data_IF_095115978757
#
_entry.id   IF_095115978757
#
_cell.length_a   1.000
_cell.length_b   1.000
_cell.length_c   1.000
_cell.angle_alpha   90.00
_cell.angle_beta   90.00
_cell.angle_gamma   90.00
#
_symmetry.space_group_name_H-M   'P 1'
#
loop_
_entity.id
_entity.type
_entity.pdbx_description
1 polymer ?
#
# COMPACT_ATOMS: atom_id res chain seq x y z
N UNK A 1 -22.91 12.90 9.43
CA UNK A 1 -22.11 11.68 9.03
C UNK A 1 -21.00 12.29 9.10
N UNK A 2 -19.92 11.56 9.88
CA UNK A 2 -18.62 12.35 9.33
C UNK A 2 -17.99 11.10 8.58
N UNK A 3 -17.60 11.95 6.92
CA UNK A 3 -17.36 11.93 5.68
C UNK A 3 -15.68 11.79 5.82
N UNK A 4 -15.46 10.75 6.85
CA UNK A 4 -13.42 10.22 6.35
C UNK A 4 -13.00 10.28 5.02
N UNK A 5 -12.15 11.75 4.58
CA UNK A 5 -11.03 11.76 3.57
C UNK A 5 -9.84 11.31 3.65
N UNK A 6 -9.60 10.57 2.84
CA UNK A 6 -8.74 9.71 2.71
C UNK A 6 -7.73 10.08 1.28
N UNK A 7 -6.43 10.38 0.85
CA UNK A 7 -5.77 10.42 0.13
C UNK A 7 -4.95 10.03 -0.33
N UNK A 8 -5.17 9.06 -1.41
CA UNK A 8 -3.81 7.99 -1.79
C UNK A 8 -2.77 8.32 -3.00
N UNK A 9 -1.71 8.60 -3.06
CA UNK A 9 -0.74 8.66 -4.17
C UNK A 9 -0.40 6.73 -4.94
N UNK A 10 -0.37 7.05 -5.99
CA UNK A 10 -0.30 5.20 -6.16
C UNK A 10 0.10 5.36 -8.08
N UNK A 11 1.06 3.79 -8.65
CA UNK A 11 0.88 3.60 -9.67
C UNK A 11 0.13 2.34 -10.18
N UNK A 12 -1.12 2.47 -10.93
CA UNK A 12 -1.72 1.58 -11.69
C UNK A 12 -0.94 0.39 -11.93
N UNK A 13 -0.97 -0.86 -11.48
CA UNK A 13 -0.25 -1.97 -12.00
C UNK A 13 -1.43 -3.07 -12.78
N UNK A 14 -0.78 -4.00 -13.60
CA UNK A 14 -1.41 -4.70 -13.91
C UNK A 14 -1.04 -5.95 -14.06
N UNK A 15 -1.10 -6.70 -13.12
CA UNK A 15 -0.04 -7.81 -12.76
C UNK A 15 -0.31 -9.01 -13.81
N UNK A 16 0.20 -9.15 -14.73
CA UNK A 16 0.55 -10.69 -15.53
C UNK A 16 0.96 -11.57 -14.99
N UNK A 17 -0.13 -12.47 -14.83
CA UNK A 17 0.51 -13.81 -13.97
C UNK A 17 0.89 -14.84 -14.64
N UNK A 18 1.57 -16.03 -15.03
CA UNK A 18 1.60 -16.86 -15.55
C UNK A 18 2.57 -18.10 -14.15
N UNK A 19 1.63 -19.06 -14.08
CA UNK A 19 1.45 -20.30 -13.09
C UNK A 19 2.31 -21.32 -14.78
N UNK A 20 3.47 -21.81 -14.36
CA UNK A 20 4.21 -22.90 -14.75
C UNK A 20 4.67 -24.02 -14.14
N UNK A 21 4.68 -24.92 -14.61
CA UNK A 21 5.13 -26.00 -14.03
C UNK A 21 6.93 -25.77 -13.00
N UNK A 22 7.84 -25.19 -13.88
CA UNK A 22 8.97 -24.26 -13.60
C UNK A 22 9.21 -23.04 -13.82
N UNK A 23 10.00 -22.07 -13.44
CA UNK A 23 10.61 -20.80 -14.08
C UNK A 23 11.66 -21.11 -15.58
N UNK A 24 11.36 -20.54 -16.50
CA UNK A 24 12.46 -20.94 -17.86
C UNK A 24 14.22 -20.29 -17.34
N UNK A 25 14.84 -20.90 -17.50
CA UNK A 25 16.23 -20.59 -17.61
C UNK A 25 16.34 -19.77 -18.98
N UNK A 26 17.29 -18.46 -18.56
CA UNK A 26 18.14 -17.89 -19.82
C UNK A 26 17.75 -18.23 -21.12
N UNK A 27 17.06 -17.64 -22.09
CA UNK A 27 16.99 -18.90 -23.44
C UNK A 27 16.02 -19.84 -23.63
N UNK A 28 15.24 -19.74 -22.58
CA UNK A 28 14.52 -20.95 -22.53
C UNK A 28 13.20 -21.12 -22.76
N UNK A 29 12.28 -21.72 -23.81
CA UNK A 29 10.76 -21.65 -23.75
C UNK A 29 10.14 -22.68 -22.88
N UNK A 30 9.43 -22.14 -21.91
CA UNK A 30 8.48 -23.03 -21.49
C UNK A 30 7.24 -22.99 -22.18
N UNK A 31 6.50 -24.38 -22.05
CA UNK A 31 4.93 -24.06 -22.65
C UNK A 31 3.83 -24.83 -21.47
N UNK A 32 2.87 -24.70 -21.54
CA UNK A 32 1.77 -24.69 -20.46
C UNK A 32 1.83 -23.42 -19.56
N UNK A 33 0.87 -23.84 -19.02
CA UNK A 33 0.47 -22.78 -17.48
C UNK A 33 -1.08 -22.26 -17.72
N UNK A 34 -1.41 -21.54 -16.48
CA UNK A 34 -2.53 -21.21 -16.07
C UNK A 34 -1.96 -19.04 -16.52
N UNK A 35 -2.95 -18.39 -17.10
CA UNK A 35 -2.55 -17.39 -17.16
C UNK A 35 -3.95 -16.27 -16.15
N UNK A 36 -3.51 -15.37 -15.56
CA UNK A 36 -4.11 -14.78 -14.87
C UNK A 36 -3.98 -12.97 -14.96
N UNK A 37 -4.54 -12.44 -15.18
CA UNK A 37 -4.67 -11.05 -15.18
C UNK A 37 -5.43 -10.43 -13.92
N UNK A 38 -4.66 -10.11 -12.93
CA UNK A 38 -5.27 -9.28 -11.82
C UNK A 38 -5.18 -7.87 -11.78
N UNK A 39 -6.11 -7.11 -10.97
CA UNK A 39 -5.61 -5.69 -11.12
C UNK A 39 -5.01 -5.33 -10.04
N UNK A 40 -3.77 -4.53 -9.58
CA UNK A 40 -3.07 -4.57 -8.71
C UNK A 40 -2.29 -2.74 -9.13
N UNK A 41 -1.18 -3.06 -8.15
CA UNK A 41 -0.97 -1.20 -7.99
C UNK A 41 -1.10 -1.27 -5.98
N UNK A 42 -0.25 -1.11 -5.26
CA UNK A 42 -0.03 -0.86 -3.78
C UNK A 42 -1.39 0.18 -3.39
N UNK A 43 -1.04 1.74 -4.02
CA UNK A 43 -2.13 2.12 -3.75
C UNK A 43 -3.53 1.84 -4.47
N UNK A 44 -3.85 1.49 -5.28
CA UNK A 44 -5.37 1.11 -5.70
C UNK A 44 -5.93 -0.01 -4.76
N UNK A 45 -4.84 -0.78 -4.39
CA UNK A 45 -5.33 -1.84 -3.27
C UNK A 45 -5.84 -1.12 -2.17
N UNK A 46 -4.92 -0.48 -1.72
CA UNK A 46 -5.17 0.60 -0.67
C UNK A 46 -6.36 1.32 -0.44
N UNK A 47 -6.47 2.18 -1.78
CA UNK A 47 -7.44 2.95 -2.08
C UNK A 47 -8.98 1.99 -2.01
N UNK A 48 -9.03 0.67 -2.83
CA UNK A 48 -9.32 -0.26 -2.56
C UNK A 48 -10.34 -0.31 -1.25
N UNK A 49 -9.45 -0.72 -0.59
CA UNK A 49 -9.68 -1.02 0.81
C UNK A 49 -9.92 -0.21 1.54
N UNK A 50 -9.70 1.04 1.68
CA UNK A 50 -9.81 2.64 2.31
C UNK A 50 -11.80 2.57 1.73
N UNK A 51 -11.85 2.82 0.61
CA UNK A 51 -13.35 2.85 -0.03
C UNK A 51 -14.45 1.37 0.35
N UNK A 52 -14.03 0.24 0.41
CA UNK A 52 -14.75 -0.69 0.80
C UNK A 52 -15.48 -0.60 2.20
N UNK A 53 -14.20 -0.32 3.02
CA UNK A 53 -14.27 -0.07 4.76
C UNK A 53 -14.77 0.98 5.06
N UNK A 54 -15.32 1.81 4.43
CA UNK A 54 -16.38 3.09 4.49
C UNK A 54 -15.77 4.35 4.22
N UNK A 55 -14.18 5.00 4.32
CA UNK A 55 -13.84 6.19 3.85
C UNK A 55 -14.51 6.77 2.60
N UNK A 56 -14.25 7.77 2.19
CA UNK A 56 -14.41 8.75 1.00
C UNK A 56 -12.89 8.99 0.33
N UNK A 57 -12.62 8.25 -0.89
CA UNK A 57 -11.59 8.09 -1.30
C UNK A 57 -10.68 8.95 -2.35
N UNK A 58 -10.04 9.77 -2.39
CA UNK A 58 -9.62 10.09 -3.77
C UNK A 58 -8.25 10.27 -3.91
N UNK A 59 -8.16 9.18 -5.46
CA UNK A 59 -6.83 8.67 -6.12
C UNK A 59 -6.18 9.80 -6.43
N UNK A 60 -5.28 10.21 -6.32
CA UNK A 60 -3.64 10.87 -6.82
C UNK A 60 -2.99 10.15 -7.44
N UNK A 61 -2.86 9.96 -8.88
CA UNK A 61 -2.15 8.80 -9.65
C UNK A 61 -2.10 9.40 -10.82
N UNK A 62 -1.56 8.17 -12.35
CA UNK A 62 -1.38 9.31 -13.68
C UNK A 62 -0.86 7.59 -14.05
N UNK A 63 -1.76 7.73 -14.94
CA UNK A 63 -2.21 6.49 -15.96
C UNK A 63 -2.08 6.48 -17.51
N UNK A 64 -1.54 5.25 -18.09
CA UNK A 64 -1.53 5.86 -19.91
C UNK A 64 -3.07 6.23 -20.34
N UNK A 65 -3.00 6.59 -21.70
CA UNK A 65 -4.16 6.60 -22.34
C UNK A 65 -3.80 5.10 -23.12
N UNK A 66 -4.30 4.19 -22.68
CA UNK A 66 -4.51 2.95 -23.04
C UNK A 66 -5.70 1.79 -22.36
N UNK A 67 -5.99 0.83 -22.85
CA UNK A 67 -7.39 0.10 -22.32
C UNK A 67 -6.89 -0.41 -20.72
N UNK A 68 -5.75 -0.20 -20.15
CA UNK A 68 -5.59 -0.54 -19.13
C UNK A 68 -5.91 0.31 -18.46
N UNK A 69 -5.29 1.85 -18.27
CA UNK A 69 -5.85 2.78 -18.02
C UNK A 69 -7.51 3.27 -17.46
N UNK A 70 -7.84 3.05 -18.73
CA UNK A 70 -9.55 3.27 -18.83
C UNK A 70 -9.91 1.86 -18.12
N UNK A 71 -10.00 1.03 -18.11
CA UNK A 71 -10.26 -0.06 -16.92
C UNK A 71 -10.14 0.17 -15.73
N UNK A 72 -8.52 0.67 -15.64
CA UNK A 72 -8.14 0.87 -13.95
C UNK A 72 -9.64 2.17 -13.58
N UNK A 73 -9.75 3.25 -14.39
CA UNK A 73 -10.49 4.23 -14.24
C UNK A 73 -11.97 3.54 -13.63
N UNK A 74 -12.71 2.42 -14.14
CA UNK A 74 -13.85 1.91 -14.24
C UNK A 74 -14.05 1.14 -13.17
N UNK A 75 -12.92 0.39 -12.62
CA UNK A 75 -12.74 -0.10 -11.03
C UNK A 75 -12.85 0.87 -10.98
N UNK A 76 -11.79 1.92 -10.43
CA UNK A 76 -12.04 2.78 -9.17
C UNK A 76 -13.21 3.31 -8.97
N UNK A 77 -13.84 3.91 -10.13
CA UNK A 77 -15.28 4.62 -10.23
C UNK A 77 -16.39 3.73 -9.75
N UNK A 78 -16.66 2.25 -9.78
CA UNK A 78 -17.42 1.52 -9.09
C UNK A 78 -17.55 1.18 -7.85
N UNK A 79 -16.28 0.93 -7.41
CA UNK A 79 -15.51 1.50 -5.84
C UNK A 79 -16.22 2.79 -5.34
N UNK A 80 -16.97 3.32 -6.18
CA UNK A 80 -16.90 5.01 -5.67
C UNK A 80 -15.17 5.81 -5.27
N UNK A 81 -14.96 5.32 -5.53
CA UNK A 81 -13.40 5.98 -5.63
C UNK A 81 -13.07 7.55 -6.87
N UNK A 82 -13.03 8.68 -5.51
CA UNK A 82 -12.63 9.99 -6.51
C UNK A 82 -11.72 9.83 -7.72
N UNK A 83 -11.74 9.77 -8.75
CA UNK A 83 -10.85 9.88 -10.12
C UNK A 83 -10.27 10.89 -10.31
N UNK A 84 -10.74 12.09 -10.01
CA UNK A 84 -10.79 13.58 -10.64
C UNK A 84 -9.35 13.58 -10.59
N UNK A 85 -8.78 13.34 -9.75
CA UNK A 85 -7.19 13.66 -9.79
C UNK A 85 -6.59 12.16 -10.34
N UNK A 86 -6.26 11.40 -10.91
CA UNK A 86 -6.08 10.61 -11.79
C UNK A 86 -5.84 10.99 -13.33
N UNK A 87 -4.80 11.44 -13.43
CA UNK A 87 -3.79 12.37 -14.69
C UNK A 87 -3.94 11.18 -15.64
N UNK A 88 -3.63 11.33 -17.22
CA UNK A 88 -3.60 10.84 -18.30
C UNK A 88 -2.06 11.09 -18.96
N UNK A 89 -0.98 10.22 -19.13
CA UNK A 89 0.19 10.24 -19.44
C UNK A 89 -0.09 9.60 -21.21
N UNK A 90 -0.12 10.77 -21.65
CA UNK A 90 -0.22 10.48 -23.81
C UNK A 90 0.97 10.13 -24.22
N UNK A 91 2.07 9.60 -23.63
CA UNK A 91 3.28 9.10 -23.87
C UNK A 91 3.78 7.88 -23.33
N UNK A 92 3.16 7.77 -22.01
CA UNK A 92 3.59 6.50 -21.44
C UNK A 92 2.59 5.28 -21.18
N UNK A 93 2.55 4.42 -21.19
CA UNK A 93 1.40 3.22 -21.49
C UNK A 93 1.66 2.99 -19.68
N UNK A 94 0.26 2.22 -19.10
CA UNK A 94 0.26 2.24 -17.92
C UNK A 94 1.19 0.90 -17.44
N UNK A 95 1.50 0.98 -16.01
CA UNK A 95 1.92 0.10 -15.47
C UNK A 95 1.90 -1.23 -15.45
N UNK A 96 2.41 -2.27 -15.69
CA UNK A 96 2.23 -3.41 -15.61
C UNK A 96 3.56 -4.23 -14.77
N UNK A 97 2.95 -5.26 -14.18
CA UNK A 97 3.75 -6.36 -13.68
C UNK A 97 3.59 -7.79 -14.12
N UNK A 98 4.88 -8.43 -14.76
CA UNK A 98 5.06 -9.30 -15.18
C UNK A 98 5.51 -10.53 -14.03
N UNK A 99 4.63 -11.66 -14.08
CA UNK A 99 4.92 -12.51 -12.82
C UNK A 99 4.53 -13.50 -13.17
N UNK A 100 5.86 -14.72 -13.06
CA UNK A 100 6.02 -16.14 -13.37
C UNK A 100 5.99 -16.65 -11.97
N UNK A 101 5.50 -17.72 -11.67
CA UNK A 101 5.16 -18.66 -10.41
C UNK A 101 5.26 -20.15 -11.02
N UNK A 102 6.34 -20.46 -10.49
CA UNK A 102 6.57 -22.30 -10.61
C UNK A 102 5.56 -23.38 -9.95
N UNK A 103 5.53 -24.13 -9.98
CA UNK A 103 4.60 -25.32 -9.17
C UNK A 103 5.16 -25.46 -7.45
N UNK A 104 5.84 -24.83 -7.15
CA UNK A 104 6.75 -24.67 -5.50
C UNK A 104 5.94 -23.17 -5.10
N UNK A 105 5.51 -22.13 -5.52
CA UNK A 105 4.86 -21.17 -5.11
C UNK A 105 6.38 -20.27 -4.97
N UNK A 106 7.33 -20.28 -5.89
CA UNK A 106 8.78 -19.76 -6.14
C UNK A 106 8.10 -18.53 -7.48
N UNK A 107 8.70 -17.31 -6.99
CA UNK A 107 8.13 -16.18 -8.34
C UNK A 107 9.42 -15.41 -8.93
N UNK A 108 9.03 -14.98 -9.79
CA UNK A 108 9.85 -14.18 -10.60
C UNK A 108 9.14 -12.85 -11.29
N UNK A 109 9.57 -11.33 -10.61
CA UNK A 109 8.77 -10.30 -10.74
C UNK A 109 9.83 -9.03 -11.52
N UNK A 110 9.32 -8.96 -12.52
CA UNK A 110 9.60 -7.45 -13.62
C UNK A 110 8.80 -7.06 -13.68
N UNK A 111 8.67 -5.52 -12.94
CA UNK A 111 7.81 -4.20 -12.90
C UNK A 111 7.99 -3.00 -13.85
N UNK A 112 7.35 -3.03 -15.05
CA UNK A 112 7.70 -1.66 -16.07
C UNK A 112 6.21 -0.73 -15.08
N UNK A 113 6.91 0.35 -14.84
CA UNK A 113 6.39 1.19 -13.54
C UNK A 113 5.42 2.40 -15.00
N UNK A 114 5.64 2.26 -16.18
CA UNK A 114 4.55 3.13 -17.12
C UNK A 114 4.15 4.52 -16.55
N UNK A 115 3.36 4.63 -16.82
CA UNK A 115 3.22 6.62 -16.55
C UNK A 115 3.16 7.08 -15.22
N UNK A 116 2.91 6.16 -14.28
CA UNK A 116 3.27 6.46 -12.70
C UNK A 116 4.43 7.12 -13.04
N UNK A 117 5.20 6.75 -12.87
CA UNK A 117 6.90 7.31 -13.16
C UNK A 117 6.96 9.15 -13.51
N UNK A 118 6.09 9.27 -14.33
CA UNK A 118 5.80 10.62 -14.68
C UNK A 118 4.40 11.39 -13.94
N UNK A 119 4.29 11.01 -12.91
CA UNK A 119 3.63 11.57 -11.46
C UNK A 119 3.94 13.46 -11.13
N UNK A 120 4.08 14.19 -11.52
CA UNK A 120 5.07 15.27 -11.23
C UNK A 120 4.17 16.22 -9.52
N UNK A 121 5.13 17.04 -9.48
CA UNK A 121 4.91 18.16 -8.31
C UNK A 121 3.41 19.50 -8.73
N UNK A 122 3.48 19.28 -9.81
CA UNK A 122 2.52 20.29 -10.58
C UNK A 122 1.25 19.24 -10.95
N UNK A 123 1.32 18.40 -10.72
CA UNK A 123 0.01 17.16 -10.85
C UNK A 123 -0.17 17.46 -9.09
N UNK A 124 0.49 17.46 -8.09
CA UNK A 124 0.06 17.51 -6.77
C UNK A 124 -0.81 19.10 -6.36
N UNK A 125 0.20 19.75 -7.11
CA UNK A 125 -0.53 20.92 -6.70
C UNK A 125 -2.00 21.49 -7.67
N UNK A 126 -2.30 20.57 -8.16
CA UNK A 126 -3.45 20.51 -8.95
C UNK A 126 -4.79 19.88 -7.83
N UNK A 127 -4.18 19.35 -7.24
CA UNK A 127 -4.84 18.35 -6.34
C UNK A 127 -4.69 18.85 -4.58
N UNK A 128 -4.18 19.83 -4.59
CA UNK A 128 -4.15 20.42 -3.04
C UNK A 128 -5.33 20.59 -2.28
N UNK A 129 -6.17 21.21 -3.13
CA UNK A 129 -7.37 21.17 -2.12
C UNK A 129 -7.76 20.01 -1.20
N UNK A 130 -7.63 18.89 -2.14
CA UNK A 130 -8.42 17.30 -1.50
C UNK A 130 -7.12 16.97 -0.53
N UNK A 131 -5.82 17.60 -0.58
CA UNK A 131 -5.07 17.28 0.85
C UNK A 131 -5.17 17.89 2.01
N UNK A 132 -5.68 19.29 1.55
CA UNK A 132 -6.10 20.59 2.54
C UNK A 132 -7.37 19.74 3.04
N UNK A 133 -8.15 19.29 2.59
CA UNK A 133 -9.67 18.37 2.97
C UNK A 133 -9.81 17.32 3.64
N UNK A 134 -8.19 16.62 3.54
CA UNK A 134 -8.32 15.06 3.61
C UNK A 134 -8.25 15.29 5.63
N UNK A 135 -8.56 13.81 6.02
CA UNK A 135 -8.38 14.00 7.22
C UNK A 135 -6.66 12.90 7.56
N UNK A 136 -6.68 11.81 6.61
CA UNK A 136 -5.46 11.24 6.63
C UNK A 136 -4.41 11.05 4.79
N UNK A 137 -3.89 11.25 4.83
CA UNK A 137 -2.87 11.01 3.68
C UNK A 137 -1.96 9.86 3.78
N UNK A 138 -2.44 8.33 2.80
CA UNK A 138 -1.71 7.30 2.53
C UNK A 138 -1.13 7.32 1.58
N UNK A 139 0.54 7.17 1.85
CA UNK A 139 1.27 7.50 0.55
C UNK A 139 2.11 5.45 0.40
N UNK A 140 2.39 5.72 -0.60
CA UNK A 140 3.33 4.82 -1.14
C UNK A 140 4.69 5.23 -1.87
N UNK A 141 5.51 4.21 -2.43
CA UNK A 141 6.67 4.40 -3.14
C UNK A 141 6.90 3.71 -4.44
N UNK A 142 5.81 3.44 -5.17
CA UNK A 142 5.80 2.95 -6.07
C UNK A 142 5.38 4.53 -7.49
N UNK A 143 5.72 5.59 -6.88
CA UNK A 143 5.50 6.69 -7.88
C UNK A 143 6.94 7.89 -7.72
N UNK A 144 7.05 8.81 -8.50
CA UNK A 144 8.70 9.49 -7.78
C UNK A 144 9.19 9.79 -6.73
N UNK A 145 9.20 9.55 -6.05
CA UNK A 145 9.71 9.57 -4.72
C UNK A 145 10.12 11.42 -4.16
N UNK A 146 10.45 12.28 -5.04
CA UNK A 146 10.62 13.38 -5.32
C UNK A 146 9.12 14.05 -5.36
N UNK A 147 8.06 13.33 -5.45
CA UNK A 147 6.59 13.65 -5.68
C UNK A 147 6.03 13.27 -4.68
N UNK A 148 6.24 12.35 -4.20
CA UNK A 148 5.54 11.90 -2.74
C UNK A 148 6.27 12.88 -1.37
N UNK A 149 7.76 12.97 -1.32
CA UNK A 149 8.13 14.15 -0.75
C UNK A 149 7.51 15.43 -0.52
N UNK A 150 6.94 15.97 -2.02
CA UNK A 150 6.27 16.92 -1.80
C UNK A 150 5.03 16.79 -1.62
N UNK A 151 4.59 16.20 -1.50
CA UNK A 151 2.96 15.63 -1.34
C UNK A 151 2.83 15.33 0.51
N UNK A 152 3.94 15.12 1.10
CA UNK A 152 4.14 15.11 2.15
C UNK A 152 4.27 16.39 3.29
N UNK A 153 5.12 16.86 2.64
CA UNK A 153 5.50 18.61 3.00
C UNK A 153 4.00 19.11 3.02
N UNK A 154 3.42 19.67 1.66
CA UNK A 154 2.08 19.88 1.82
C UNK A 154 1.48 19.56 2.97
N UNK A 155 0.95 18.13 2.92
CA UNK A 155 -0.06 17.92 4.22
C UNK A 155 0.17 18.22 5.56
N UNK A 156 1.76 18.20 5.48
CA UNK A 156 2.46 18.84 7.36
C UNK A 156 1.79 19.99 6.99
N UNK A 157 1.74 20.73 6.29
CA UNK A 157 1.82 21.83 6.12
C UNK A 157 0.50 22.43 6.62
N UNK A 158 -0.75 21.62 6.07
CA UNK A 158 -1.76 21.61 6.38
C UNK A 158 -2.59 21.23 7.93
N UNK A 159 -1.40 20.46 8.87
CA UNK A 159 -1.14 19.25 9.55
C UNK A 159 -2.38 18.67 9.91
N UNK A 160 -2.17 17.92 8.30
CA UNK A 160 -2.69 16.42 8.15
C UNK A 160 -1.76 15.25 8.46
N UNK A 161 -2.51 14.16 9.32
CA UNK A 161 -1.96 12.92 9.23
C UNK A 161 -1.40 12.39 8.02
N UNK A 162 -0.05 11.99 8.00
CA UNK A 162 0.44 11.56 6.69
C UNK A 162 1.11 9.84 7.38
N UNK A 163 0.53 8.90 6.66
CA UNK A 163 0.59 7.78 6.39
C UNK A 163 1.35 6.94 5.39
N UNK A 164 2.85 6.36 5.76
CA UNK A 164 3.19 6.02 4.80
C UNK A 164 3.59 4.24 4.71
N UNK A 165 3.06 3.65 3.89
CA UNK A 165 3.57 2.38 3.64
C UNK A 165 4.79 2.52 2.47
N UNK A 166 6.47 2.08 3.43
CA UNK A 166 7.32 2.42 2.46
C UNK A 166 7.69 1.21 1.45
N UNK A 167 6.78 1.13 0.64
CA UNK A 167 6.72 -0.06 -0.45
C UNK A 167 6.79 0.63 -1.75
N UNK A 168 7.47 0.19 -2.63
CA UNK A 168 9.03 -0.67 -2.58
C UNK A 168 10.07 -0.20 -1.40
N UNK A 169 10.87 -1.05 -0.95
CA UNK A 169 11.46 -0.69 -0.38
C UNK A 169 12.60 0.48 -0.91
N UNK A 170 12.86 2.03 -0.23
CA UNK A 170 13.81 2.67 -0.98
C UNK A 170 14.09 3.38 0.17
N UNK A 171 15.48 4.09 -0.11
CA UNK A 171 16.09 4.85 0.52
C UNK A 171 15.56 6.38 0.73
N UNK A 172 15.03 6.73 2.22
CA UNK A 172 14.28 8.24 2.20
C UNK A 172 15.08 8.82 2.81
N UNK A 173 14.88 10.47 2.69
CA UNK A 173 15.38 11.31 2.94
C UNK A 173 15.01 11.77 4.87
N UNK A 174 15.87 12.08 6.16
CA UNK A 174 15.34 12.71 6.65
C UNK A 174 14.20 13.83 7.11
N UNK A 175 14.16 14.50 5.93
CA UNK A 175 13.26 15.51 5.66
C UNK A 175 11.96 15.10 5.25
N UNK A 176 12.02 14.01 4.46
CA UNK A 176 10.78 13.33 4.26
C UNK A 176 10.22 12.29 5.19
N UNK A 177 11.01 12.05 6.10
CA UNK A 177 10.28 10.81 7.27
C UNK A 177 10.04 12.14 8.51
N UNK A 178 10.85 13.41 8.18
CA UNK A 178 10.13 14.24 9.60
C UNK A 178 8.45 14.64 8.77
N UNK A 179 8.00 14.39 7.89
CA UNK A 179 6.82 14.73 7.64
C UNK A 179 5.71 13.74 8.06
N UNK A 180 6.18 12.13 8.24
CA UNK A 180 5.37 10.95 8.46
C UNK A 180 5.19 11.41 9.54
N UNK A 181 4.18 11.04 9.66
CA UNK A 181 3.41 10.78 11.46
C UNK A 181 2.91 9.50 11.73
N UNK A 182 3.09 8.10 10.77
CA UNK A 182 2.54 7.07 11.09
C UNK A 182 3.63 5.95 9.51
N UNK A 183 4.75 4.93 10.40
CA UNK A 183 4.96 4.43 8.82
C UNK A 183 4.73 3.25 9.48
N UNK A 184 4.62 2.42 8.30
CA UNK A 184 3.53 0.82 8.04
C UNK A 184 5.01 -0.14 6.91
N UNK A 185 6.26 -0.22 7.78
CA UNK A 185 7.26 -1.24 7.08
C UNK A 185 6.38 -2.93 7.30
N UNK A 186 6.71 -3.68 6.34
CA UNK A 186 7.22 -4.99 6.45
C UNK A 186 8.57 -4.78 6.92
N UNK A 187 8.80 -6.46 7.53
CA UNK A 187 10.50 -7.04 7.99
C UNK A 187 11.14 -6.68 7.21
N UNK A 188 11.22 -6.28 5.71
CA UNK A 188 12.35 -6.37 4.80
C UNK A 188 12.56 -4.43 4.83
N UNK A 189 11.34 -3.72 4.78
CA UNK A 189 11.72 -2.72 4.24
C UNK A 189 11.55 -1.93 5.73
N UNK A 190 11.38 -2.40 6.98
CA UNK A 190 11.91 -2.03 8.61
C UNK A 190 13.63 -2.10 8.82
N UNK A 191 14.20 -3.39 7.95
CA UNK A 191 15.65 -4.03 7.86
C UNK A 191 15.85 -2.90 7.17
N UNK A 192 15.39 -2.26 6.34
CA UNK A 192 16.19 -1.45 5.12
C UNK A 192 16.02 0.17 6.22
N UNK A 193 15.29 0.62 6.54
CA UNK A 193 15.30 1.48 7.10
C UNK A 193 15.61 1.80 8.41
N UNK A 194 15.86 0.67 9.18
CA UNK A 194 16.68 0.89 10.31
C UNK A 194 18.29 0.21 10.59
N UNK A 195 18.44 -0.38 9.11
CA UNK A 195 19.68 -1.52 9.68
C UNK A 195 20.09 -2.86 10.22
N UNK A 196 18.31 -2.81 11.12
CA UNK A 196 18.43 -4.38 12.28
C UNK A 196 17.61 -5.18 11.26
N UNK A 197 18.30 -6.43 11.22
CA UNK A 197 17.24 -7.54 10.64
C UNK A 197 16.02 -7.85 11.59
N UNK A 198 14.54 -7.92 10.93
CA UNK A 198 13.63 -8.48 12.19
C UNK A 198 13.41 -9.55 11.94
N UNK A 199 13.73 -10.59 12.83
CA UNK A 199 13.61 -11.69 13.32
C UNK A 199 12.79 -12.44 14.43
N UNK A 200 12.67 -11.39 15.59
CA UNK A 200 11.71 -11.57 16.28
C UNK A 200 11.38 -10.13 17.03
N UNK A 201 10.68 -10.28 18.10
CA UNK A 201 10.22 -9.03 18.95
C UNK A 201 11.27 -8.48 19.60
N UNK A 202 12.32 -8.77 19.93
CA UNK A 202 13.44 -8.08 20.69
C UNK A 202 14.01 -7.21 19.37
N UNK A 203 13.94 -7.50 17.72
CA UNK A 203 15.01 -7.23 16.70
C UNK A 203 13.90 -5.91 16.50
N UNK A 204 12.29 -6.16 15.96
CA UNK A 204 11.33 -5.35 15.92
C UNK A 204 11.49 -4.56 16.31
N UNK A 205 11.24 -4.67 18.08
CA UNK A 205 11.62 -3.45 19.31
C UNK A 205 12.95 -2.61 18.35
N UNK A 206 14.01 -2.98 18.35
CA UNK A 206 15.26 -2.15 18.24
C UNK A 206 15.04 -1.32 16.48
N UNK A 207 14.73 -1.85 15.97
CA UNK A 207 14.02 -1.75 14.04
C UNK A 207 12.98 -0.34 14.41
N UNK A 208 11.91 -0.49 15.52
CA UNK A 208 11.08 0.61 15.38
C UNK A 208 11.52 1.39 16.34
N UNK A 209 12.33 1.30 17.37
CA UNK A 209 12.71 2.31 18.01
C UNK A 209 14.23 3.21 16.85
N UNK A 210 14.62 2.78 16.25
CA UNK A 210 15.65 2.84 15.37
C UNK A 210 15.06 3.89 13.96
N UNK A 211 14.25 3.66 13.95
CA UNK A 211 12.73 4.38 12.88
C UNK A 211 12.58 5.63 13.00
N UNK A 212 11.78 5.44 14.65
CA UNK A 212 11.44 6.48 15.89
C UNK A 212 11.90 7.60 15.67
N UNK A 213 13.20 7.16 15.94
CA UNK A 213 14.37 8.13 16.32
C UNK A 213 14.81 8.98 14.50
N UNK A 214 14.13 9.01 14.03
CA UNK A 214 14.32 9.68 12.61
C UNK A 214 13.61 10.62 12.33
N UNK A 215 12.61 11.07 13.78
CA UNK A 215 11.06 11.80 13.69
C UNK A 215 9.82 11.37 13.30
N UNK A 216 9.79 10.45 13.33
CA UNK A 216 8.29 9.31 12.93
C UNK A 216 7.88 9.26 14.51
N UNK A 217 6.29 9.33 14.92
CA UNK A 217 5.85 9.18 15.72
C UNK A 217 5.59 8.39 15.65
N UNK A 218 4.89 7.45 15.13
CA UNK A 218 4.30 6.25 15.76
C UNK A 218 5.01 4.95 14.43
N UNK A 219 5.13 3.72 14.92
CA UNK A 219 5.58 2.84 13.49
C UNK A 219 4.91 1.62 14.04
N UNK A 220 4.30 1.02 13.02
CA UNK A 220 4.40 -0.35 12.90
C UNK A 220 4.36 -1.34 11.88
N UNK A 221 5.59 -2.07 12.12
CA UNK A 221 6.43 -3.31 11.58
C UNK A 221 5.14 -4.37 11.58
N UNK A 222 4.86 -4.52 9.89
CA UNK A 222 4.04 -5.71 9.77
C UNK A 222 4.36 -7.19 9.71
N UNK A 223 4.42 -8.07 10.70
CA UNK A 223 5.30 -9.36 10.57
C UNK A 223 4.28 -10.76 10.15
N UNK A 224 3.49 -9.96 9.38
CA UNK A 224 2.82 -11.71 8.22
C UNK A 224 1.95 -12.15 9.39
N UNK A 225 2.19 -13.49 9.60
CA UNK A 225 0.94 -14.09 10.50
C UNK A 225 1.56 -14.08 11.75
N UNK A 226 2.30 -13.33 12.06
CA UNK A 226 3.18 -13.01 13.42
C UNK A 226 2.52 -11.94 14.09
N UNK A 227 1.45 -11.16 13.16
CA UNK A 227 0.65 -9.85 13.50
C UNK A 227 1.21 -8.23 13.44
N UNK A 228 1.92 -7.81 14.09
CA UNK A 228 2.67 -6.37 13.86
C UNK A 228 2.79 -6.39 15.28
N UNK A 229 4.59 -5.32 15.29
CA UNK A 229 4.82 -4.93 16.21
C UNK A 229 4.76 -2.72 16.28
N UNK A 230 4.17 -2.76 17.50
CA UNK A 230 3.72 -1.49 17.59
C UNK A 230 4.30 -0.23 18.29
N UNK A 231 5.22 1.35 17.76
CA UNK A 231 5.78 1.53 18.42
C UNK A 231 4.64 3.29 18.74
N UNK A 232 4.09 3.74 19.47
CA UNK A 232 3.33 4.95 20.11
C UNK A 232 4.31 5.27 20.77
N UNK A 233 4.75 6.55 20.70
CA UNK A 233 5.52 7.16 21.25
C UNK A 233 6.65 6.50 21.85
N UNK A 234 6.75 6.49 23.51
CA UNK A 234 7.95 5.60 24.49
C UNK A 234 7.02 3.93 24.25
N UNK A 235 5.82 3.62 23.66
CA UNK A 235 5.32 2.74 24.44
C UNK A 235 5.23 1.45 22.96
N UNK A 236 5.60 0.07 23.44
CA UNK A 236 5.51 -0.95 22.01
C UNK A 236 4.71 -2.21 22.74
N UNK A 237 4.07 -2.75 21.80
CA UNK A 237 3.37 -3.76 21.58
C UNK A 237 3.25 -4.49 20.61
N UNK A 238 3.26 -5.48 21.21
CA UNK A 238 3.29 -6.96 19.67
C UNK A 238 1.93 -7.04 20.26
N UNK A 239 1.07 -7.01 18.51
CA UNK A 239 -0.79 -7.04 18.55
C UNK A 239 0.03 -8.34 17.67
N UNK A 240 -0.95 -9.81 17.77
CA UNK A 240 -1.00 -11.01 17.49
C UNK A 240 -1.90 -10.78 15.83
N UNK A 241 -1.45 -11.53 14.96
CA UNK A 241 -2.48 -11.93 13.56
C UNK A 241 -3.94 -13.04 14.07
N UNK A 242 -4.85 -13.16 13.23
CA UNK A 242 -5.66 -14.09 13.48
C UNK A 242 -5.16 -14.82 13.14
N UNK A 243 -5.22 -16.03 13.58
CA UNK A 243 -4.96 -17.73 12.30
C UNK A 243 -6.58 -17.55 11.65
N UNK A 244 -5.92 -17.92 10.12
CA UNK A 244 -6.17 -18.47 9.40
C UNK A 244 -5.79 -19.43 8.46
N UNK A 245 -6.60 -20.34 7.66
CA UNK A 245 -5.96 -20.75 6.21
C UNK A 245 -5.78 -20.25 5.13
N UNK A 246 -4.37 -19.61 5.18
CA UNK A 246 -4.20 -19.00 4.29
C UNK A 246 -4.17 -19.20 2.48
N UNK A 247 -5.03 -18.91 1.57
CA UNK A 247 -4.63 -19.09 0.47
C UNK A 247 -4.06 -18.39 -0.40
N UNK A 248 -3.95 -16.78 -0.37
CA UNK A 248 -3.16 -15.72 -1.14
C UNK A 248 -2.83 -14.66 -0.60
N UNK A 249 -1.25 -14.65 -0.13
CA UNK A 249 -0.96 -13.27 0.39
C UNK A 249 -0.90 -12.39 -0.23
N UNK A 250 -1.00 -12.24 -1.50
CA UNK A 250 -0.89 -10.94 -2.49
C UNK A 250 -2.05 -9.69 -2.08
N UNK A 251 -1.35 -8.48 -1.76
CA UNK A 251 -2.37 -7.21 -1.31
C UNK A 251 -2.60 -7.35 0.27
N UNK A 252 -1.91 -8.45 0.95
CA UNK A 252 -2.25 -8.44 2.51
C UNK A 252 -2.38 -7.16 3.38
N UNK A 253 -0.93 -6.67 2.91
CA UNK A 253 -0.29 -5.43 3.43
C UNK A 253 -1.00 -4.26 3.11
N UNK A 254 -1.50 -4.22 1.73
CA UNK A 254 -1.75 -3.01 1.07
C UNK A 254 -3.49 -3.18 1.81
N UNK A 255 -4.40 -3.97 2.35
CA UNK A 255 -5.67 -3.92 2.95
C UNK A 255 -5.16 -3.80 4.25
N UNK A 256 -4.47 -4.46 4.86
CA UNK A 256 -3.66 -3.87 6.23
C UNK A 256 -3.27 -2.33 6.53
N UNK A 257 -3.43 -1.73 5.04
CA UNK A 257 -2.63 -0.32 5.00
C UNK A 257 -3.91 0.93 4.90
N UNK A 258 -4.86 -0.21 3.95
CA UNK A 258 -6.03 1.20 4.03
C UNK A 258 -6.79 0.69 4.65
N UNK A 259 -6.99 -0.43 5.86
CA UNK A 259 -7.96 -0.63 6.83
C UNK A 259 -7.25 -0.23 8.37
N UNK A 260 -6.16 0.31 8.45
CA UNK A 260 -5.65 0.83 9.53
C UNK A 260 -5.70 2.54 9.21
N UNK A 261 -5.58 2.49 8.29
CA UNK A 261 -5.97 4.43 7.88
C UNK A 261 -7.07 4.82 8.15
N UNK A 262 -7.68 3.96 7.50
CA UNK A 262 -9.77 4.36 8.05
C UNK A 262 -9.93 4.14 9.81
N UNK A 263 -9.72 2.91 10.36
CA UNK A 263 -9.59 2.88 11.72
C UNK A 263 -9.51 4.44 12.50
N UNK A 264 -8.35 4.61 11.80
CA UNK A 264 -7.30 5.44 12.68
C UNK A 264 -8.19 7.29 12.47
N UNK A 265 -8.49 6.86 10.60
CA UNK A 265 -9.42 8.39 11.00
C UNK A 265 -10.67 8.35 11.56
N UNK A 266 -11.61 7.40 12.30
CA UNK A 266 -12.63 7.12 12.76
C UNK A 266 -12.40 7.63 14.27
N UNK A 267 -11.01 8.05 14.36
CA UNK A 267 -10.17 8.61 15.60
C UNK A 267 -10.37 7.19 17.11
N UNK A 268 -10.23 6.52 16.48
CA UNK A 268 -9.96 4.91 17.19
C UNK A 268 -8.44 4.84 17.48
N UNK A 269 -7.92 4.10 18.54
CA UNK A 269 -6.45 4.38 19.31
C UNK A 269 -5.60 3.50 17.69
N UNK A 270 -3.93 3.75 18.15
CA UNK A 270 -3.41 3.17 17.52
C UNK A 270 -3.05 1.27 17.74
N UNK A 271 -4.01 1.00 18.56
CA UNK A 271 -4.10 -0.45 18.87
C UNK A 271 -4.64 -0.70 18.11
N UNK A 272 -6.23 -0.69 18.32
CA UNK A 272 -7.76 -0.85 17.51
C UNK A 272 -7.72 -0.83 15.82
N UNK A 273 -6.83 0.48 15.89
CA UNK A 273 -6.54 0.33 14.19
C UNK A 273 -5.80 -0.90 13.73
N UNK A 274 -4.66 -1.15 14.21
CA UNK A 274 -4.04 -1.80 14.00
C UNK A 274 -4.10 -3.67 14.55
N UNK A 275 -5.49 -3.90 15.16
CA UNK A 275 -6.19 -5.00 15.46
C UNK A 275 -7.52 -5.29 14.23
N UNK A 276 -8.03 -3.93 13.90
CA UNK A 276 -8.87 -3.90 12.77
C UNK A 276 -7.88 -4.49 11.33
N UNK A 277 -7.02 -3.79 10.77
CA UNK A 277 -6.31 -3.78 10.21
C UNK A 277 -5.35 -5.55 9.91
N UNK A 278 -5.47 -6.42 11.20
CA UNK A 278 -4.93 -7.49 11.06
C UNK A 278 -6.39 -8.36 10.58
N UNK A 279 -7.17 -7.92 11.34
CA UNK A 279 -8.46 -8.64 10.96
C UNK A 279 -9.01 -8.88 9.54
N UNK A 280 -8.84 -7.47 8.74
CA UNK A 280 -9.22 -7.19 7.23
C UNK A 280 -8.14 -8.34 6.55
N UNK A 281 -6.95 -8.06 6.89
CA UNK A 281 -5.72 -8.50 6.12
C UNK A 281 -5.76 -10.26 6.82
N UNK A 282 -5.92 -10.78 7.87
CA UNK A 282 -7.00 -11.88 7.83
C UNK A 282 -7.48 -12.34 6.84
N UNK A 283 -8.72 -12.07 6.50
CA UNK A 283 -10.09 -12.36 6.15
C UNK A 283 -9.27 -11.99 4.43
N UNK A 284 -8.88 -11.17 4.14
CA UNK A 284 -8.59 -11.13 2.88
C UNK A 284 -7.22 -12.08 2.10
N UNK A 285 -6.14 -12.98 3.35
CA UNK A 285 -5.45 -14.03 2.34
C UNK A 285 -6.00 -15.32 2.35
N UNK A 286 -7.20 -15.39 2.80
CA UNK A 286 -8.32 -16.60 2.69
C UNK A 286 -8.83 -16.61 1.55
N UNK A 287 -8.99 -15.68 0.76
CA UNK A 287 -9.05 -15.23 -0.62
C UNK A 287 -8.02 -15.01 -2.08
N UNK A 288 -8.40 -15.69 -2.74
CA UNK A 288 -7.35 -15.85 -4.21
C UNK A 288 -7.45 -14.03 -4.95
N UNK A 289 -6.19 -13.35 -5.25
CA UNK A 289 -6.14 -12.01 -5.43
C UNK A 289 -5.55 -11.08 -5.38
N UNK A 290 -5.46 -10.19 -5.43
CA UNK A 290 -5.56 -8.84 -4.46
C UNK A 290 -6.63 -8.02 -4.58
N UNK A 291 -7.27 -7.49 -5.53
CA UNK A 291 -8.79 -6.33 -5.45
C UNK A 291 -9.54 -7.23 -5.19
N UNK A 292 -9.69 -8.57 -5.41
CA UNK A 292 -10.37 -9.59 -5.65
C UNK A 292 -10.54 -9.87 -4.25
N UNK A 293 -9.23 -9.87 -3.32
CA UNK A 293 -9.75 -10.37 -2.43
C UNK A 293 -9.97 -9.75 -1.08
N UNK A 294 -10.23 -8.31 -1.28
CA UNK A 294 -10.37 -7.48 -0.45
C UNK A 294 -11.60 -7.29 0.27
N UNK A 295 -12.12 -7.25 1.52
CA UNK A 295 -13.28 -7.63 2.23
C UNK A 295 -13.70 -6.08 2.32
N UNK A 296 -15.14 -6.43 2.29
CA UNK A 296 -16.23 -4.77 3.20
C UNK A 296 -16.22 -4.75 4.00
N UNK A 297 -16.60 -3.87 4.78
CA UNK A 297 -16.49 -3.45 6.36
C UNK A 297 -17.71 -4.56 7.20
N UNK A 298 -19.00 -4.53 6.22
CA UNK A 298 -19.55 -5.53 6.94
C UNK A 298 -19.01 -7.75 7.29
N UNK A 299 -18.21 -7.78 6.39
CA UNK A 299 -17.48 -9.16 6.50
C UNK A 299 -16.54 -9.46 7.54
N UNK A 300 -16.02 -8.02 7.78
CA UNK A 300 -15.07 -8.08 9.22
C UNK A 300 -15.79 -8.32 10.81
N UNK A 301 -15.40 -9.28 11.54
CA UNK A 301 -16.23 -9.76 12.93
C UNK A 301 -14.80 -9.25 13.10
N UNK A 302 -14.63 -8.34 14.28
CA UNK A 302 -13.65 -8.04 15.30
C UNK A 302 -13.94 -8.68 16.64
#
# INVERSE_FOLDING_TARGET
EIHERLVGSEMCIRDRVVKAGRLPVPGETVLGGTFYMNPGGKGANQAIAAARLGAEVTLISKIGYDLFGLQALEIYRSEKINTEFIFTDQKSPSGVALISVDSYGENSIIVAPGASRSLSTEDIDKAKSKLEEADIILMQLEVPIETVEYAATIAKSYGKKVILNPAPASVLSNSFLSCVHTILPNRIEAEMLSGIKVIDEESAWRAAKAIGEKGIENVVITLGKDGAYVKEKEEYTMIPAKEVETIDTTGAGDVFCGAFSVYLSENHTLTESVEFANAAAALAVTRMGAQSAIPYKREIAL
#
